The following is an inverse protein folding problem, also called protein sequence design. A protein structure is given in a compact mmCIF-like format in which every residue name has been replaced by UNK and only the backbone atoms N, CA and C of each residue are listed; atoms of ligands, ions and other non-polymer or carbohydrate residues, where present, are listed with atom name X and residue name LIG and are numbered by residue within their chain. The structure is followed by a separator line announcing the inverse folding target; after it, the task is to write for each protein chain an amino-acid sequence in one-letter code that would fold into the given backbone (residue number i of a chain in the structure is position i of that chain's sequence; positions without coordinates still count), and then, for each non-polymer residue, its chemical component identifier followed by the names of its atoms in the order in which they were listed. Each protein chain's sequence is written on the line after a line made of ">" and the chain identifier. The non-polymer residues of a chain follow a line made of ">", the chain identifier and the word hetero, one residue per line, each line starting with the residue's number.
data_IF_614662148922
#
_entry.id   IF_614662148922
#
_cell.length_a   1.000
_cell.length_b   1.000
_cell.length_c   1.000
_cell.angle_alpha   90.00
_cell.angle_beta   90.00
_cell.angle_gamma   90.00
#
_symmetry.space_group_name_H-M   'P 1'
#
loop_
_entity.id
_entity.type
_entity.pdbx_description
1 polymer ?
#
# COMPACT_ATOMS: atom_id res chain seq x y z
N UNK A 1 8.71 -4.52 -13.82
CA UNK A 1 9.43 -5.81 -12.59
C UNK A 1 10.40 -5.58 -12.09
N UNK A 2 11.39 -4.94 -12.48
CA UNK A 2 13.10 -4.50 -11.90
C UNK A 2 12.65 -3.81 -10.16
N UNK A 3 11.57 -2.98 -10.49
CA UNK A 3 11.49 -1.99 -8.90
C UNK A 3 11.24 -3.10 -8.18
N UNK A 4 10.32 -3.95 -8.54
CA UNK A 4 9.60 -5.74 -7.16
C UNK A 4 11.03 -6.32 -6.75
N UNK A 5 12.87 -6.73 -7.68
CA UNK A 5 13.56 -7.19 -8.20
C UNK A 5 14.65 -6.02 -7.18
N UNK A 6 14.68 -5.14 -7.31
CA UNK A 6 15.73 -3.84 -6.05
C UNK A 6 14.93 -3.94 -4.83
N UNK A 7 13.32 -3.87 -4.48
CA UNK A 7 13.32 -4.23 -3.17
C UNK A 7 13.93 -5.33 -2.46
N UNK A 8 13.69 -6.37 -3.29
CA UNK A 8 14.43 -8.28 -2.64
C UNK A 8 16.37 -7.07 -2.75
N UNK A 9 16.60 -6.80 -3.18
CA UNK A 9 17.79 -6.77 -3.28
C UNK A 9 18.11 -5.85 -2.07
N UNK A 10 17.80 -4.74 -1.80
CA UNK A 10 17.66 -3.57 -1.04
C UNK A 10 17.64 -4.29 0.22
N UNK A 11 16.79 -5.17 0.78
CA UNK A 11 15.93 -6.23 1.69
C UNK A 11 17.28 -6.67 2.04
N UNK A 12 18.27 -7.39 1.10
CA UNK A 12 19.11 -8.54 2.08
C UNK A 12 20.38 -7.71 1.91
N UNK A 13 20.33 -6.38 1.55
CA UNK A 13 21.65 -5.35 2.10
C UNK A 13 21.91 -4.75 3.63
N UNK A 14 20.60 -4.65 3.89
CA UNK A 14 20.13 -3.98 4.99
C UNK A 14 19.97 -2.69 4.92
N UNK A 15 20.24 -2.28 3.56
CA UNK A 15 20.11 -0.66 3.17
C UNK A 15 18.92 -0.14 3.35
N UNK A 16 18.62 0.99 4.36
CA UNK A 16 17.34 1.76 4.44
C UNK A 16 17.43 2.55 3.58
N UNK A 17 18.10 3.50 2.82
CA UNK A 17 17.91 4.24 2.01
C UNK A 17 17.54 3.51 0.87
N UNK A 18 18.70 2.40 0.12
CA UNK A 18 18.28 1.84 -0.76
C UNK A 18 16.77 1.17 -1.09
N UNK A 19 16.49 0.76 -0.04
CA UNK A 19 15.00 0.21 0.53
C UNK A 19 13.75 1.41 0.09
N UNK A 20 14.20 2.65 -0.04
CA UNK A 20 13.34 3.39 0.33
C UNK A 20 13.19 4.12 -1.00
N UNK A 21 13.89 3.81 -1.78
CA UNK A 21 14.27 4.53 -3.00
C UNK A 21 13.49 3.56 -4.34
N UNK A 22 14.17 2.22 -3.60
CA UNK A 22 13.20 0.83 -4.59
C UNK A 22 11.47 1.25 -4.07
N UNK A 23 11.53 1.16 -3.29
CA UNK A 23 9.57 1.01 -2.43
C UNK A 23 9.02 2.15 -3.32
N UNK A 24 9.80 3.76 -3.97
CA UNK A 24 9.05 4.98 -3.95
C UNK A 24 9.03 4.84 -5.68
N UNK A 25 9.78 3.70 -6.30
CA UNK A 25 9.78 3.18 -7.69
C UNK A 25 8.91 2.15 -8.12
N UNK A 26 8.31 1.13 -7.01
CA UNK A 26 7.64 0.82 -7.27
C UNK A 26 6.23 1.18 -7.43
N UNK A 27 5.96 2.63 -5.81
CA UNK A 27 5.11 3.18 -5.64
C UNK A 27 4.29 4.31 -7.12
N UNK A 28 5.28 4.92 -7.85
CA UNK A 28 5.33 5.45 -8.79
C UNK A 28 4.85 4.66 -10.21
N UNK A 29 5.65 3.04 -10.40
CA UNK A 29 5.12 2.31 -11.24
C UNK A 29 3.88 1.93 -11.07
N UNK A 30 2.80 1.65 -9.87
CA UNK A 30 1.64 1.68 -9.05
C UNK A 30 0.78 2.21 -9.99
N UNK A 31 1.10 3.82 -9.46
CA UNK A 31 0.31 4.96 -9.87
C UNK A 31 0.46 4.86 -10.93
N UNK A 32 1.08 4.57 -12.15
CA UNK A 32 1.04 5.17 -13.49
C UNK A 32 0.87 4.02 -14.29
N UNK A 33 0.33 2.71 -13.53
CA UNK A 33 -0.30 1.26 -13.97
C UNK A 33 -2.09 1.89 -13.34
N UNK A 34 -2.40 2.70 -12.52
CA UNK A 34 -3.99 3.07 -12.09
C UNK A 34 -4.35 2.13 -10.86
N UNK A 35 -3.32 1.30 -10.31
CA UNK A 35 -3.77 0.63 -9.22
C UNK A 35 -3.17 1.41 -7.82
N UNK A 36 -2.78 2.71 -8.01
CA UNK A 36 -3.08 3.18 -7.11
C UNK A 36 -3.22 4.54 -7.58
N UNK A 37 -3.60 5.74 -6.99
CA UNK A 37 -4.30 7.25 -7.47
C UNK A 37 -5.54 7.58 -6.90
N UNK A 38 -5.73 8.83 -7.25
CA UNK A 38 -7.74 8.84 -7.28
C UNK A 38 -8.50 7.30 -7.17
N UNK A 39 -9.41 7.74 -6.56
CA UNK A 39 -10.30 6.67 -6.61
C UNK A 39 -11.43 6.56 -8.03
N UNK A 40 -12.15 5.72 -7.97
CA UNK A 40 -12.78 5.96 -9.10
C UNK A 40 -14.17 6.14 -9.02
N UNK A 41 -14.52 6.21 -7.84
CA UNK A 41 -15.87 6.31 -7.64
C UNK A 41 -15.83 7.88 -7.62
N UNK A 42 -17.38 8.94 -7.25
CA UNK A 42 -17.26 10.11 -7.42
C UNK A 42 -18.23 10.78 -6.64
N UNK A 43 -18.89 9.69 -5.86
CA UNK A 43 -20.22 9.50 -4.49
C UNK A 43 -19.68 10.63 -3.12
N UNK A 44 -18.00 11.13 -3.08
CA UNK A 44 -17.46 11.77 -2.33
C UNK A 44 -17.13 10.98 -0.85
N UNK A 45 -17.11 9.09 -0.90
CA UNK A 45 -16.70 8.19 -0.06
C UNK A 45 -15.03 8.43 0.01
N UNK A 46 -14.96 8.42 1.35
CA UNK A 46 -12.91 8.58 1.41
C UNK A 46 -12.27 7.59 0.78
N UNK A 47 -11.08 7.67 0.91
CA UNK A 47 -10.29 6.52 -0.12
C UNK A 47 -10.00 6.19 1.30
N UNK A 48 -9.53 4.42 1.83
CA UNK A 48 -9.19 3.96 2.74
C UNK A 48 -8.09 2.92 2.66
N UNK A 49 -7.44 3.69 1.50
CA UNK A 49 -6.23 2.76 1.30
C UNK A 49 -4.60 3.07 2.12
N UNK A 50 -4.07 2.24 2.88
CA UNK A 50 -3.19 1.99 3.85
C UNK A 50 -3.58 2.63 4.38
N UNK A 51 -4.69 2.63 5.03
CA UNK A 51 -4.99 2.67 6.48
C UNK A 51 -5.26 1.52 7.42
N UNK A 52 -4.82 1.97 8.61
CA UNK A 52 -5.10 0.71 9.19
C UNK A 52 -6.44 0.24 9.55
N UNK A 53 -6.84 -1.20 9.38
CA UNK A 53 -8.52 -1.35 9.97
C UNK A 53 -9.39 -0.75 10.92
N UNK A 54 -8.10 -0.43 12.14
CA UNK A 54 -8.41 0.10 13.87
C UNK A 54 -9.25 1.51 13.02
N UNK A 55 -8.34 2.42 11.81
CA UNK A 55 -8.92 3.46 12.08
C UNK A 55 -9.82 4.08 10.62
N UNK A 56 -10.44 3.05 10.48
CA UNK A 56 -11.43 3.10 9.46
C UNK A 56 -13.20 2.45 10.17
N UNK A 57 -14.44 2.55 9.49
CA UNK A 57 -15.16 2.47 9.99
C UNK A 57 -15.51 0.51 9.70
N UNK A 58 -14.53 0.08 9.13
CA UNK A 58 -14.52 -1.49 9.10
C UNK A 58 -13.84 -1.94 10.22
N UNK A 59 -13.93 -1.03 11.10
CA UNK A 59 -12.80 -1.69 12.07
C UNK A 59 -14.27 -2.64 13.59
N UNK A 60 -15.47 -2.11 13.79
CA UNK A 60 -16.12 -3.34 14.16
C UNK A 60 -16.64 -4.58 13.77
N UNK A 61 -16.55 -4.64 12.45
CA UNK A 61 -16.89 -5.62 11.11
C UNK A 61 -15.70 -6.44 11.15
N UNK A 62 -14.46 -5.59 11.40
CA UNK A 62 -13.21 -6.81 11.43
C UNK A 62 -12.90 -7.57 12.58
N UNK A 63 -12.88 -6.94 13.95
CA UNK A 63 -13.42 -7.18 14.97
C UNK A 63 -14.20 -8.35 14.89
N UNK A 64 -15.59 -8.62 14.73
CA UNK A 64 -16.26 -9.76 14.94
C UNK A 64 -15.99 -10.83 14.26
N UNK A 65 -15.19 -10.72 13.06
CA UNK A 65 -14.53 -11.74 12.23
C UNK A 65 -13.48 -12.34 13.15
N UNK A 66 -12.73 -11.97 14.07
CA UNK A 66 -11.70 -12.74 14.92
C UNK A 66 -12.54 -13.25 16.25
N UNK A 67 -13.28 -13.14 16.64
CA UNK A 67 -14.34 -13.50 17.52
C UNK A 67 -15.32 -14.88 16.98
N UNK A 68 -14.75 -15.45 15.97
CA UNK A 68 -15.76 -16.84 15.57
C UNK A 68 -14.25 -17.83 15.29
#
# INVERSE_FOLDING_TARGET
>A
MDARREVKTAKASGDEGQLKSARAKVQKAKVDLGERGPVWWDDGSPDFNQCQVKNTPYSAWHKSLAAM
#
